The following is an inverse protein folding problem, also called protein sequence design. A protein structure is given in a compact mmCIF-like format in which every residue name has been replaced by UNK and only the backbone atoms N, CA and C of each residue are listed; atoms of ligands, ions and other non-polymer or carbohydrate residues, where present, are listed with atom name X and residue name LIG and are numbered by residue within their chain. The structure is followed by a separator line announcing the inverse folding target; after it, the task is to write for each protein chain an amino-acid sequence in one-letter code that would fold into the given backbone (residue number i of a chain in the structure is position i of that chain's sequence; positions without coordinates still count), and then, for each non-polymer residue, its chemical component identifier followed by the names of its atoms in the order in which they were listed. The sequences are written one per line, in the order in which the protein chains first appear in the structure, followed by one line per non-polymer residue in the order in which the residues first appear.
data_IF_662651923948
#
_entry.id   IF_662651923948
#
_cell.length_a   1.000
_cell.length_b   1.000
_cell.length_c   1.000
_cell.angle_alpha   90.00
_cell.angle_beta   90.00
_cell.angle_gamma   90.00
#
_symmetry.space_group_name_H-M   'P 1'
#
loop_
_entity.id
_entity.type
_entity.pdbx_description
1 polymer ?
#
# COMPACT_ATOMS: atom_id res chain seq x y z
N UNK A 1 30.30 -32.95 0.65
CA UNK A 1 29.70 -31.80 0.97
C UNK A 1 28.34 -31.92 0.39
N UNK A 2 27.06 -32.12 1.62
CA UNK A 2 25.64 -32.25 0.99
C UNK A 2 25.33 -30.44 1.11
N UNK A 3 25.05 -29.92 0.10
CA UNK A 3 24.17 -28.18 0.25
C UNK A 3 23.14 -28.61 0.09
N UNK A 4 22.80 -28.40 2.03
CA UNK A 4 21.45 -28.40 2.54
C UNK A 4 20.58 -26.76 1.24
N UNK A 5 19.44 -27.30 0.90
CA UNK A 5 18.61 -26.62 0.56
C UNK A 5 17.36 -26.05 1.30
N UNK A 6 17.96 -24.73 1.60
CA UNK A 6 16.00 -24.68 2.80
C UNK A 6 15.36 -24.74 2.23
N UNK A 7 14.08 -25.04 2.31
CA UNK A 7 12.89 -25.17 1.78
C UNK A 7 12.30 -23.57 1.87
N UNK A 8 11.24 -23.12 1.27
CA UNK A 8 10.41 -21.74 1.27
C UNK A 8 10.23 -21.64 2.97
N UNK A 9 9.79 -22.46 3.69
CA UNK A 9 9.31 -22.05 4.93
C UNK A 9 10.58 -21.99 5.76
N UNK A 10 11.19 -22.50 5.78
CA UNK A 10 12.83 -22.59 6.31
C UNK A 10 13.24 -21.22 6.13
N UNK A 11 13.12 -20.62 4.91
CA UNK A 11 13.06 -19.20 4.63
C UNK A 11 13.15 -18.19 5.01
N UNK A 12 10.94 -18.54 5.06
CA UNK A 12 10.53 -17.57 6.04
C UNK A 12 10.97 -17.23 7.11
N UNK A 13 11.02 -18.47 8.01
CA UNK A 13 11.30 -18.95 9.20
C UNK A 13 12.80 -17.42 9.40
N UNK A 14 13.73 -18.36 8.61
CA UNK A 14 15.49 -17.58 9.16
C UNK A 14 15.07 -16.14 8.72
N UNK A 15 14.30 -15.60 7.82
CA UNK A 15 13.94 -13.92 7.76
C UNK A 15 13.23 -13.66 8.70
N UNK A 16 12.70 -14.28 9.45
CA UNK A 16 11.70 -13.54 10.58
C UNK A 16 12.37 -13.65 11.66
N UNK A 17 13.55 -15.01 11.65
CA UNK A 17 14.54 -14.43 13.16
C UNK A 17 15.49 -13.73 12.66
N UNK A 18 16.07 -13.40 12.02
CA UNK A 18 16.81 -12.52 11.73
C UNK A 18 16.48 -10.88 11.37
N UNK A 19 14.98 -10.64 11.73
CA UNK A 19 13.90 -9.16 12.02
C UNK A 19 14.57 -9.34 13.33
N UNK A 20 14.68 -10.04 14.44
CA UNK A 20 14.39 -10.61 15.96
C UNK A 20 15.51 -9.92 16.86
N UNK A 21 16.92 -9.52 15.59
CA UNK A 21 18.01 -9.52 16.49
C UNK A 21 18.68 -8.10 17.29
N UNK A 22 18.01 -6.89 16.81
CA UNK A 22 18.44 -5.33 16.98
C UNK A 22 18.17 -4.81 17.88
N UNK A 23 18.19 -3.67 18.44
CA UNK A 23 17.96 -2.72 19.54
C UNK A 23 17.01 -1.59 18.84
N UNK A 24 16.28 -1.27 19.80
CA UNK A 24 14.81 -0.36 20.00
C UNK A 24 15.33 1.21 19.60
N UNK A 25 14.85 1.82 18.42
CA UNK A 25 14.03 2.88 18.65
C UNK A 25 12.85 2.92 17.38
N UNK A 26 11.92 4.59 17.93
CA UNK A 26 10.12 4.51 17.02
C UNK A 26 10.87 4.27 15.55
N UNK A 27 9.64 3.69 15.11
CA UNK A 27 9.47 3.47 13.77
C UNK A 27 8.49 5.09 13.84
N UNK A 28 8.86 6.16 12.45
CA UNK A 28 7.93 7.35 12.40
C UNK A 28 7.50 6.73 10.65
N UNK A 29 6.54 7.27 10.48
CA UNK A 29 5.99 6.80 8.97
C UNK A 29 5.77 8.30 8.35
N UNK A 30 5.26 8.63 7.12
CA UNK A 30 5.19 9.65 6.27
C UNK A 30 6.63 10.43 6.04
N UNK A 31 7.11 11.42 6.43
CA UNK A 31 8.40 12.61 5.89
C UNK A 31 9.31 11.58 6.78
N UNK A 32 9.07 11.32 7.76
CA UNK A 32 10.36 10.83 8.62
C UNK A 32 11.16 9.55 7.73
N UNK A 33 12.34 9.72 7.59
CA UNK A 33 13.09 8.41 7.51
C UNK A 33 13.44 7.41 8.58
N UNK A 34 13.47 6.29 8.78
CA UNK A 34 13.94 5.81 9.85
C UNK A 34 15.28 5.68 10.16
N UNK A 35 16.18 5.61 11.34
CA UNK A 35 16.90 6.06 12.18
C UNK A 35 18.28 5.10 11.51
N UNK A 36 19.06 4.84 11.11
CA UNK A 36 20.33 4.29 11.03
C UNK A 36 20.63 3.06 11.95
N UNK A 37 20.04 1.77 11.13
CA UNK A 37 20.08 0.11 12.15
C UNK A 37 18.83 0.20 12.35
N UNK A 38 17.72 0.61 12.53
CA UNK A 38 16.22 1.20 13.34
C UNK A 38 15.28 0.03 11.76
N UNK A 39 14.82 -0.60 12.13
CA UNK A 39 12.86 -1.03 10.88
C UNK A 39 11.92 -0.97 11.58
N UNK A 40 10.94 -0.92 10.64
CA UNK A 40 9.49 -1.15 11.14
C UNK A 40 9.08 -1.77 9.74
N UNK A 41 8.54 -2.99 10.56
CA UNK A 41 7.13 -4.26 9.27
C UNK A 41 6.71 -4.54 9.82
N UNK A 42 5.63 -4.82 9.05
CA UNK A 42 4.18 -5.40 9.26
C UNK A 42 3.58 -6.28 8.58
N UNK A 43 2.53 -7.11 8.50
CA UNK A 43 1.89 -7.60 8.18
C UNK A 43 0.61 -7.41 8.67
N UNK A 44 -0.06 -6.86 7.03
CA UNK A 44 -1.55 -6.70 7.10
C UNK A 44 -2.70 -8.13 6.24
N UNK A 45 -3.67 -8.12 7.12
CA UNK A 45 -4.57 -8.40 6.16
C UNK A 45 -5.92 -7.53 5.44
N UNK A 46 -5.95 -7.40 4.59
CA UNK A 46 -6.85 -6.19 3.75
C UNK A 46 -8.18 -7.41 2.86
N UNK A 47 -9.47 -6.92 3.72
CA UNK A 47 -10.72 -7.04 2.71
C UNK A 47 -11.58 -6.20 1.99
N UNK A 48 -11.98 -6.38 0.93
CA UNK A 48 -12.98 -5.73 0.44
C UNK A 48 -13.58 -6.56 -0.02
N UNK A 49 -15.42 -6.01 -0.31
CA UNK A 49 -16.65 -6.11 -0.42
C UNK A 49 -17.40 -5.58 -1.37
N UNK A 50 -17.90 -5.48 -2.78
CA UNK A 50 -18.67 -4.58 -3.58
C UNK A 50 -19.52 -5.49 -4.56
N UNK A 51 -20.58 -4.86 -4.62
CA UNK A 51 -21.11 -4.81 -5.80
C UNK A 51 -21.86 -3.44 -6.68
N UNK A 52 -20.52 -2.92 -6.35
CA UNK A 52 -20.93 -1.44 -6.81
C UNK A 52 -19.48 -1.06 -7.89
N UNK A 53 -19.12 -0.46 -8.92
CA UNK A 53 -18.01 0.18 -9.09
C UNK A 53 -18.40 1.50 -9.80
N UNK A 54 -17.27 2.56 -9.99
CA UNK A 54 -17.33 3.46 -10.75
C UNK A 54 -16.82 3.63 -11.84
N UNK A 55 -17.61 3.60 -12.80
CA UNK A 55 -17.51 3.96 -14.43
C UNK A 55 -16.56 4.47 -14.67
N UNK A 56 -15.82 4.54 -16.25
CA UNK A 56 -15.22 5.74 -17.19
C UNK A 56 -15.85 7.09 -16.69
N UNK A 57 -16.98 7.21 -16.83
CA UNK A 57 -17.80 8.50 -16.44
C UNK A 57 -18.02 8.81 -14.57
N UNK A 58 -17.29 8.28 -14.00
CA UNK A 58 -17.22 8.33 -12.83
C UNK A 58 -19.27 8.37 -11.89
N UNK A 59 -19.47 7.29 -12.65
CA UNK A 59 -20.81 6.56 -12.33
C UNK A 59 -21.12 5.79 -11.88
N UNK A 60 -21.45 5.38 -10.68
CA UNK A 60 -21.52 4.19 -10.10
C UNK A 60 -22.79 3.72 -10.57
N UNK A 61 -22.35 1.91 -10.84
CA UNK A 61 -22.84 1.51 -11.77
C UNK A 61 -22.80 -0.03 -11.10
N UNK A 62 -24.32 -0.97 -10.85
CA UNK A 62 -24.29 -2.35 -10.38
C UNK A 62 -23.10 -3.21 -11.12
N UNK A 63 -22.26 -4.20 -10.50
CA UNK A 63 -21.61 -4.98 -10.87
C UNK A 63 -21.72 -6.06 -10.04
N UNK A 64 -21.87 -7.72 -10.52
CA UNK A 64 -21.36 -8.78 -9.50
C UNK A 64 -20.79 -8.09 -8.72
N UNK A 65 -21.06 -9.47 -7.52
CA UNK A 65 -20.53 -8.53 -6.41
C UNK A 65 -18.88 -9.67 -6.22
N UNK A 66 -18.00 -8.16 -6.25
CA UNK A 66 -16.35 -8.89 -6.27
C UNK A 66 -16.13 -8.41 -4.61
N UNK A 67 -15.24 -9.64 -4.67
CA UNK A 67 -14.48 -9.88 -2.90
C UNK A 67 -12.91 -9.57 -3.95
N UNK A 68 -11.94 -8.98 -2.82
CA UNK A 68 -10.65 -8.60 -2.64
C UNK A 68 -10.35 -9.06 -1.17
N UNK A 69 -9.10 -10.53 -1.54
CA UNK A 69 -8.64 -9.93 0.08
C UNK A 69 -6.76 -10.40 -0.18
N UNK A 70 -6.20 -8.92 0.66
CA UNK A 70 -4.52 -9.65 0.55
C UNK A 70 -4.00 -9.59 1.84
N UNK A 71 -3.23 -10.72 1.68
CA UNK A 71 -2.20 -10.37 2.92
C UNK A 71 -1.00 -9.76 2.44
N UNK A 72 -0.80 -8.30 2.89
CA UNK A 72 0.60 -7.20 2.73
C UNK A 72 1.19 -7.45 3.61
N UNK A 73 2.91 -7.65 3.24
CA UNK A 73 3.96 -7.55 3.98
C UNK A 73 4.41 -5.88 3.73
N UNK A 74 5.26 -5.54 4.49
CA UNK A 74 6.19 -4.02 4.43
C UNK A 74 7.18 -4.15 5.36
N UNK A 75 8.80 -3.55 5.09
CA UNK A 75 9.34 -3.99 5.54
C UNK A 75 10.36 -2.39 5.18
N UNK A 76 10.47 -1.68 6.15
CA UNK A 76 11.42 -0.09 6.10
C UNK A 76 12.52 -0.71 7.07
N UNK A 77 14.17 0.04 6.71
CA UNK A 77 15.06 0.06 7.40
C UNK A 77 16.02 1.32 7.06
N UNK A 78 16.14 2.11 8.22
CA UNK A 78 17.30 2.79 7.72
C UNK A 78 18.61 2.71 7.92
N UNK A 79 19.59 2.38 6.33
CA UNK A 79 20.34 2.30 5.71
C UNK A 79 21.43 3.54 6.50
N UNK A 80 21.20 5.23 6.54
CA UNK A 80 21.83 5.99 7.34
C UNK A 80 20.71 6.42 7.92
N UNK A 81 21.01 7.74 8.98
CA UNK A 81 19.90 8.65 9.73
C UNK A 81 19.59 9.47 8.08
N UNK A 82 19.31 9.76 7.03
CA UNK A 82 19.01 10.37 5.81
C UNK A 82 17.86 9.04 4.82
N UNK A 83 18.37 7.51 4.60
CA UNK A 83 18.26 6.63 3.92
C UNK A 83 17.38 5.61 4.33
N UNK A 84 16.53 5.40 3.98
CA UNK A 84 15.61 4.71 4.33
C UNK A 84 15.02 3.15 3.06
N UNK A 85 15.48 2.48 3.28
CA UNK A 85 15.20 1.32 2.06
C UNK A 85 13.68 1.03 2.68
N UNK A 86 13.05 0.17 1.82
CA UNK A 86 11.69 -0.11 1.89
C UNK A 86 10.99 -1.09 0.70
N UNK A 87 10.34 -1.95 1.03
CA UNK A 87 9.82 -3.29 0.44
C UNK A 87 8.37 -3.51 0.97
N UNK A 88 7.74 -3.44 0.01
CA UNK A 88 6.10 -3.84 0.24
C UNK A 88 5.80 -5.03 -0.73
N UNK A 89 4.91 -6.12 -0.37
CA UNK A 89 4.64 -7.26 -1.13
C UNK A 89 3.07 -7.46 -0.68
N UNK A 90 2.33 -7.63 -1.98
CA UNK A 90 1.28 -8.53 -1.71
C UNK A 90 1.53 -10.04 -1.44
N UNK A 91 1.73 -10.60 -0.39
CA UNK A 91 2.39 -11.87 -0.42
C UNK A 91 1.24 -12.72 -0.61
N UNK A 92 0.03 -12.91 -0.70
CA UNK A 92 -1.34 -13.46 -1.20
C UNK A 92 -2.23 -12.33 -1.25
N UNK A 93 -2.81 -12.69 -2.68
CA UNK A 93 -3.78 -11.77 -3.21
C UNK A 93 -5.04 -13.32 -3.62
N UNK A 94 -6.44 -12.61 -3.90
CA UNK A 94 -7.48 -13.56 -3.90
C UNK A 94 -8.92 -12.06 -4.24
N UNK A 95 -8.88 -12.52 -6.07
CA UNK A 95 -9.98 -11.83 -6.17
C UNK A 95 -11.12 -12.32 -6.64
N UNK A 96 -12.42 -12.59 -6.80
CA UNK A 96 -13.81 -13.47 -6.68
C UNK A 96 -14.45 -12.43 -7.56
N UNK A 97 -15.32 -12.61 -8.49
CA UNK A 97 -16.23 -12.06 -8.89
C UNK A 97 -17.88 -13.09 -8.75
N UNK A 98 -18.48 -13.06 -7.82
CA UNK A 98 -20.00 -14.09 -7.88
C UNK A 98 -20.55 -13.69 -9.43
N UNK A 99 -20.72 -14.41 -10.42
CA UNK A 99 -21.19 -14.12 -11.44
C UNK A 99 -22.33 -14.97 -11.66
N UNK A 100 -23.92 -14.62 -11.57
CA UNK A 100 -24.60 -15.89 -11.95
C UNK A 100 -25.08 -16.54 -13.32
N UNK A 101 -24.08 -16.15 -14.23
CA UNK A 101 -24.50 -16.30 -15.40
C UNK A 101 -23.07 -16.95 -16.07
N UNK A 102 -23.26 -17.51 -17.35
CA UNK A 102 -21.99 -17.83 -18.20
C UNK A 102 -21.60 -16.89 -19.38
N UNK A 103 -22.26 -15.50 -19.29
CA UNK A 103 -22.10 -14.18 -20.08
C UNK A 103 -20.66 -13.37 -19.54
N UNK A 104 -19.66 -13.97 -18.71
CA UNK A 104 -18.42 -14.02 -18.47
C UNK A 104 -17.16 -15.16 -18.46
N UNK A 105 -16.39 -14.31 -20.43
CA UNK A 105 -15.44 -15.48 -20.87
C UNK A 105 -14.10 -15.36 -19.96
N UNK A 106 -14.48 -15.01 -18.66
CA UNK A 106 -13.03 -15.35 -18.07
C UNK A 106 -12.95 -15.85 -16.34
N UNK A 107 -12.19 -15.79 -16.08
CA UNK A 107 -12.26 -16.85 -14.90
C UNK A 107 -12.66 -15.75 -13.92
N UNK A 108 -13.54 -16.49 -12.94
CA UNK A 108 -13.81 -15.53 -11.75
C UNK A 108 -13.85 -15.87 -10.81
N UNK A 109 -12.38 -15.97 -10.21
CA UNK A 109 -11.40 -16.41 -9.27
C UNK A 109 -10.09 -16.32 -9.98
N UNK A 110 -9.78 -15.46 -9.07
CA UNK A 110 -7.95 -15.71 -9.25
C UNK A 110 -7.32 -15.53 -8.13
N UNK A 111 -6.15 -16.09 -7.91
CA UNK A 111 -5.49 -16.31 -6.28
C UNK A 111 -3.86 -16.49 -6.73
N UNK A 112 -2.76 -16.04 -6.13
CA UNK A 112 -1.22 -16.28 -6.11
C UNK A 112 -0.85 -14.81 -5.31
N UNK A 113 0.59 -14.81 -5.31
CA UNK A 113 1.58 -13.71 -5.20
C UNK A 113 0.90 -12.44 -6.06
N UNK A 114 0.65 -11.24 -5.92
CA UNK A 114 0.68 -9.76 -6.08
C UNK A 114 1.93 -9.25 -6.29
N UNK A 115 1.76 -7.86 -6.83
CA UNK A 115 3.05 -7.19 -7.07
C UNK A 115 3.74 -6.97 -5.91
N UNK A 116 5.30 -6.52 -6.27
CA UNK A 116 6.50 -5.92 -4.93
C UNK A 116 6.57 -4.94 -5.74
N UNK A 117 6.63 -3.63 -4.29
CA UNK A 117 7.18 -2.51 -4.50
C UNK A 117 8.52 -2.16 -3.85
N UNK A 118 9.51 -1.75 -4.08
CA UNK A 118 10.87 -1.45 -3.94
C UNK A 118 11.24 -0.19 -3.76
N UNK A 119 11.61 0.47 -2.78
CA UNK A 119 11.85 2.00 -2.99
C UNK A 119 13.16 2.25 -1.83
N UNK A 120 13.47 3.45 -2.23
CA UNK A 120 14.59 4.50 -1.46
C UNK A 120 13.52 5.27 -1.13
N UNK A 121 13.87 6.35 0.31
CA UNK A 121 13.38 7.57 1.35
C UNK A 121 14.58 8.26 1.42
N UNK A 122 14.61 9.47 1.34
CA UNK A 122 15.81 10.15 1.63
C UNK A 122 15.37 11.66 2.40
N UNK A 123 16.11 11.63 3.60
CA UNK A 123 15.24 12.89 4.26
C UNK A 123 16.43 14.04 3.64
N UNK A 124 15.78 15.27 2.62
CA UNK A 124 16.25 16.08 2.44
C UNK A 124 16.96 17.40 3.12
N UNK A 125 16.24 17.44 4.37
CA UNK A 125 16.17 18.82 5.49
C UNK A 125 15.58 18.42 6.57
N UNK A 126 15.60 19.37 7.71
CA UNK A 126 14.42 19.40 8.65
C UNK A 126 14.64 21.05 9.11
N UNK A 127 13.74 21.80 9.02
CA UNK A 127 13.58 23.31 9.55
C UNK A 127 12.29 22.95 10.34
N UNK A 128 13.25 23.37 12.47
CA UNK A 128 12.20 23.29 13.15
C UNK A 128 11.94 21.81 13.25
N UNK A 129 10.74 21.79 13.35
CA UNK A 129 10.28 20.29 13.82
C UNK A 129 9.41 19.78 12.42
N UNK A 130 9.43 20.55 11.25
CA UNK A 130 8.90 20.06 9.69
C UNK A 130 10.29 19.15 9.05
N UNK A 131 9.97 18.08 8.93
CA UNK A 131 10.94 17.65 7.91
C UNK A 131 10.07 17.37 6.46
N UNK A 132 11.46 17.41 5.53
CA UNK A 132 10.82 17.04 4.22
C UNK A 132 11.61 16.03 3.68
N UNK A 133 11.23 15.42 3.01
CA UNK A 133 12.25 13.94 2.01
C UNK A 133 11.48 13.95 0.76
N UNK A 134 12.09 12.71 -0.02
CA UNK A 134 11.64 12.45 -1.24
C UNK A 134 11.72 11.05 -1.03
N UNK A 135 11.15 10.29 -2.14
CA UNK A 135 11.16 9.08 -2.51
C UNK A 135 10.80 8.54 -3.94
N UNK A 136 12.07 7.21 -4.39
CA UNK A 136 11.88 6.74 -5.52
C UNK A 136 10.90 5.38 -5.15
N UNK A 137 10.36 4.70 -5.77
CA UNK A 137 9.96 3.76 -6.08
C UNK A 137 9.73 2.69 -7.05
N UNK A 138 10.04 1.52 -7.27
CA UNK A 138 9.92 0.27 -8.38
C UNK A 138 8.53 -0.30 -8.27
N UNK A 139 7.63 -0.16 -9.03
CA UNK A 139 6.73 -1.11 -9.05
C UNK A 139 7.06 -2.39 -9.92
N UNK A 140 7.26 -4.11 -9.16
CA UNK A 140 7.26 -5.52 -10.12
C UNK A 140 6.29 -5.66 -10.66
N UNK A 141 5.88 -6.45 -11.48
CA UNK A 141 4.74 -6.68 -11.69
C UNK A 141 4.93 -8.16 -11.54
N UNK A 142 4.91 -8.82 -10.35
CA UNK A 142 5.49 -10.17 -10.27
C UNK A 142 3.63 -10.82 -9.91
N UNK A 143 2.39 -9.94 -10.07
CA UNK A 143 1.28 -10.87 -9.56
C UNK A 143 0.84 -11.27 -11.03
N UNK A 144 -0.25 -12.33 -11.27
CA UNK A 144 -0.89 -12.72 -12.09
C UNK A 144 -1.84 -11.63 -13.13
N UNK A 145 -1.52 -11.86 -14.12
CA UNK A 145 -2.17 -10.90 -15.35
C UNK A 145 -2.81 -11.67 -16.06
N UNK A 146 -4.31 -11.59 -16.17
CA UNK A 146 -5.01 -12.45 -17.76
C UNK A 146 -5.38 -11.38 -18.53
N UNK A 147 -6.41 -11.89 -19.95
CA UNK A 147 -6.16 -10.88 -20.69
C UNK A 147 -7.19 -9.56 -19.93
N UNK A 148 -7.02 -8.18 -21.21
CA UNK A 148 -8.11 -6.96 -20.02
C UNK A 148 -9.02 -7.09 -19.94
N UNK A 149 -9.90 -6.53 -18.94
CA UNK A 149 -10.65 -6.74 -18.17
C UNK A 149 -11.41 -8.06 -17.10
N UNK A 150 -10.28 -9.09 -17.41
CA UNK A 150 -10.71 -10.34 -16.39
C UNK A 150 -9.39 -9.92 -14.85
N UNK A 151 -9.64 -10.83 -14.09
CA UNK A 151 -9.45 -10.76 -12.88
C UNK A 151 -7.71 -10.80 -12.54
N UNK A 152 -7.37 -9.82 -11.97
CA UNK A 152 -5.50 -9.55 -11.68
C UNK A 152 -5.19 -10.21 -10.02
N UNK A 153 -3.77 -10.84 -9.98
CA UNK A 153 -2.97 -10.22 -8.96
C UNK A 153 -2.01 -9.27 -8.61
N UNK A 154 -1.91 -8.58 -9.61
CA UNK A 154 -0.90 -7.40 -10.14
C UNK A 154 -1.23 -6.80 -11.31
N UNK A 155 -0.49 -5.66 -11.02
CA UNK A 155 -0.83 -4.50 -12.17
C UNK A 155 -0.30 -5.03 -13.74
N UNK A 156 0.44 -6.10 -13.79
CA UNK A 156 0.57 -6.31 -15.16
C UNK A 156 1.97 -5.47 -15.83
N UNK A 157 2.27 -4.10 -15.05
CA UNK A 157 3.31 -3.31 -15.84
C UNK A 157 4.19 -2.99 -14.67
N UNK A 158 5.81 -2.77 -15.32
CA UNK A 158 6.57 -2.26 -14.59
C UNK A 158 6.44 -0.51 -14.43
N UNK A 159 6.45 -0.45 -13.14
CA UNK A 159 6.19 1.23 -12.71
C UNK A 159 7.26 2.18 -12.14
N UNK A 160 7.79 3.28 -12.09
CA UNK A 160 8.90 3.94 -11.33
C UNK A 160 8.32 4.98 -11.07
N UNK A 161 8.17 5.73 -9.60
CA UNK A 161 7.49 6.87 -9.34
C UNK A 161 8.49 7.62 -8.44
N UNK A 162 8.36 9.16 -8.50
CA UNK A 162 9.18 9.65 -7.72
C UNK A 162 8.01 10.88 -6.41
N UNK A 163 8.17 10.78 -5.81
CA UNK A 163 7.71 11.80 -4.81
C UNK A 163 8.37 12.45 -3.80
N UNK A 164 7.71 13.28 -3.09
CA UNK A 164 7.93 14.77 -1.97
C UNK A 164 7.04 14.17 -0.82
N UNK A 165 7.70 14.39 0.06
CA UNK A 165 6.50 14.37 1.72
C UNK A 165 7.02 15.56 2.62
N UNK A 166 6.28 16.18 3.20
CA UNK A 166 6.66 16.85 4.35
C UNK A 166 5.76 16.54 5.36
N UNK A 167 6.52 16.78 6.76
CA UNK A 167 5.76 16.07 7.76
C UNK A 167 6.05 17.39 9.23
N UNK A 168 4.95 17.48 9.63
CA UNK A 168 5.47 18.64 10.80
C UNK A 168 5.27 17.60 12.28
N UNK A 169 5.94 17.93 13.13
CA UNK A 169 5.29 17.27 14.81
C UNK A 169 5.07 18.59 15.65
N UNK A 170 4.04 18.69 16.52
CA UNK A 170 3.71 19.65 17.10
C UNK A 170 4.07 19.22 18.77
N UNK A 171 5.42 18.53 18.78
CA UNK A 171 5.64 17.83 20.14
C UNK A 171 5.89 19.31 21.05
N UNK A 172 5.60 19.73 21.78
CA UNK A 172 5.11 18.50 23.08
C UNK A 172 3.38 18.24 22.99
N UNK A 173 2.95 18.73 22.43
CA UNK A 173 1.50 18.65 21.91
C UNK A 173 2.09 17.39 21.18
N UNK A 174 0.54 16.04 21.32
CA UNK A 174 0.59 14.58 21.09
C UNK A 174 0.31 14.80 19.56
N UNK A 175 0.32 15.24 19.02
CA UNK A 175 -0.26 15.33 17.48
C UNK A 175 0.64 15.54 16.74
N UNK A 176 0.56 15.16 14.91
CA UNK A 176 1.53 15.51 13.61
C UNK A 176 0.47 15.67 13.03
N UNK A 177 1.19 15.93 11.63
CA UNK A 177 0.78 15.87 10.54
C UNK A 177 1.47 15.64 9.34
N UNK A 178 1.26 15.45 8.02
CA UNK A 178 2.40 14.65 7.13
C UNK A 178 1.64 14.87 5.76
N UNK A 179 1.96 15.61 5.09
CA UNK A 179 1.64 15.24 3.50
C UNK A 179 2.61 15.28 2.16
N UNK A 180 2.33 14.33 1.22
CA UNK A 180 2.87 14.09 0.21
C UNK A 180 1.90 13.59 -1.01
N UNK A 181 3.37 13.86 -1.78
CA UNK A 181 2.71 14.24 -3.51
C UNK A 181 3.71 12.91 -4.31
N UNK A 182 3.10 12.26 -5.30
CA UNK A 182 3.64 11.13 -5.78
C UNK A 182 3.71 11.14 -7.34
N UNK A 183 4.17 11.19 -8.25
CA UNK A 183 3.96 10.87 -9.86
C UNK A 183 4.35 9.28 -10.12
N UNK A 184 3.76 8.67 -11.24
CA UNK A 184 3.87 7.56 -11.06
C UNK A 184 3.96 7.20 -12.94
N UNK A 185 5.38 6.85 -13.28
CA UNK A 185 5.21 6.54 -14.59
C UNK A 185 5.02 5.11 -14.90
N UNK A 186 4.25 4.37 -15.90
CA UNK A 186 3.85 3.26 -16.23
C UNK A 186 4.07 2.81 -17.79
N UNK A 187 4.25 1.55 -18.07
CA UNK A 187 5.11 0.95 -19.28
C UNK A 187 3.59 0.37 -19.58
N UNK A 188 3.75 -0.06 -20.91
CA UNK A 188 2.92 -1.15 -21.50
C UNK A 188 1.46 -0.14 -22.21
N UNK A 189 1.65 0.92 -22.02
CA UNK A 189 0.23 1.43 -22.49
C UNK A 189 -0.66 2.16 -21.10
N UNK A 190 -0.16 1.77 -19.91
CA UNK A 190 -0.87 2.09 -18.96
C UNK A 190 -1.18 3.92 -18.86
N UNK A 191 -1.59 4.48 -18.40
CA UNK A 191 -1.70 5.78 -18.15
C UNK A 191 -1.12 6.33 -16.87
N UNK A 192 0.33 7.11 -16.96
CA UNK A 192 0.51 7.55 -15.52
C UNK A 192 -0.36 8.27 -14.35
N UNK A 193 0.13 8.44 -13.69
CA UNK A 193 -0.68 8.39 -11.98
C UNK A 193 -0.08 9.54 -11.32
N UNK A 194 -0.75 10.37 -10.41
CA UNK A 194 -0.57 11.50 -9.48
C UNK A 194 -0.85 11.02 -8.07
N UNK A 195 -0.80 10.72 -7.45
CA UNK A 195 -1.20 10.53 -6.01
C UNK A 195 -0.72 11.40 -4.96
N UNK A 196 -1.50 11.23 -4.24
CA UNK A 196 -1.68 12.83 -3.17
C UNK A 196 -1.97 11.98 -1.63
N UNK A 197 -1.20 12.61 -0.69
CA UNK A 197 -1.79 12.35 0.80
C UNK A 197 -1.68 13.17 1.77
N UNK A 198 -2.63 13.89 2.57
CA UNK A 198 -2.58 14.36 3.95
C UNK A 198 -3.06 13.29 4.99
N UNK A 199 -2.00 13.34 6.24
CA UNK A 199 -2.39 12.51 7.39
C UNK A 199 -2.25 13.56 8.47
N UNK A 200 -2.92 13.00 9.11
CA UNK A 200 -3.06 13.34 11.01
C UNK A 200 -2.82 12.38 11.79
N UNK A 201 -1.86 12.03 12.88
CA UNK A 201 -2.19 11.18 13.51
C UNK A 201 -2.13 11.99 15.27
N UNK A 202 -3.03 11.29 15.75
CA UNK A 202 -3.08 12.00 17.18
C UNK A 202 -2.65 10.71 18.20
N UNK A 203 -1.69 10.80 19.36
CA UNK A 203 -1.88 10.15 20.66
C UNK A 203 -2.68 10.03 21.34
N UNK A 204 -3.52 9.29 21.66
CA UNK A 204 -4.96 9.75 22.70
C UNK A 204 -4.10 8.97 23.75
N UNK A 205 -3.49 7.94 24.35
CA UNK A 205 -2.75 7.95 25.37
C UNK A 205 -1.00 6.93 24.66
N UNK A 206 -0.14 6.91 26.05
CA UNK A 206 0.80 6.45 25.91
C UNK A 206 1.22 5.21 24.45
N UNK A 207 0.23 4.50 24.26
CA UNK A 207 0.16 3.16 23.77
C UNK A 207 -0.82 2.97 22.48
N UNK A 208 -1.67 4.10 22.43
CA UNK A 208 -2.92 4.34 21.37
C UNK A 208 -2.67 5.74 20.63
N UNK A 209 -2.82 5.52 19.16
CA UNK A 209 -2.49 6.56 18.20
C UNK A 209 -3.77 6.30 17.37
N UNK A 210 -4.52 7.41 17.30
CA UNK A 210 -5.31 7.47 15.90
C UNK A 210 -5.36 8.19 14.94
N UNK A 211 -5.32 7.97 13.91
CA UNK A 211 -4.77 8.49 12.54
C UNK A 211 -5.89 8.60 11.57
N UNK A 212 -5.97 9.37 10.85
CA UNK A 212 -6.77 10.04 9.93
C UNK A 212 -5.79 10.18 8.49
N UNK A 213 -6.44 9.63 7.31
CA UNK A 213 -6.10 9.68 5.93
C UNK A 213 -6.50 10.70 5.18
N UNK A 214 -6.65 11.55 4.78
CA UNK A 214 -7.10 12.01 2.86
C UNK A 214 -5.97 11.28 2.10
N UNK A 215 -6.49 10.63 1.02
CA UNK A 215 -5.41 10.01 0.07
C UNK A 215 -6.31 10.23 -1.09
N UNK A 216 -5.83 10.11 -2.37
CA UNK A 216 -6.30 10.05 -3.52
C UNK A 216 -5.08 9.79 -4.75
N UNK A 217 -6.07 8.99 -5.94
CA UNK A 217 -4.82 9.14 -6.82
C UNK A 217 -5.99 9.70 -8.32
N UNK A 218 -5.25 10.03 -9.34
CA UNK A 218 -5.27 10.98 -10.26
C UNK A 218 -4.66 10.29 -11.84
N UNK A 219 -5.30 9.66 -12.32
CA UNK A 219 -4.63 9.55 -13.82
C UNK A 219 -4.69 10.35 -15.08
N UNK A 220 -3.56 10.27 -15.27
CA UNK A 220 -3.29 12.12 -16.60
C UNK A 220 -3.76 11.34 -18.03
N UNK A 221 -4.06 10.27 -18.09
CA UNK A 221 -5.16 9.91 -19.23
C UNK A 221 -4.31 9.37 -20.62
N UNK A 222 -3.02 9.61 -20.25
CA UNK A 222 -1.95 9.61 -21.36
C UNK A 222 -1.59 8.06 -21.91
N UNK A 223 -2.15 7.33 -21.53
CA UNK A 223 -1.90 6.05 -22.05
C UNK A 223 -2.82 5.77 -22.85
N UNK A 224 -3.09 4.10 -23.86
CA UNK A 224 -3.33 3.72 -24.71
C UNK A 224 -4.97 3.31 -24.30
N UNK A 225 -5.74 4.12 -24.74
CA UNK A 225 -7.18 4.05 -24.49
C UNK A 225 -7.87 2.17 -24.64
N UNK A 226 -6.97 1.69 -25.40
CA UNK A 226 -7.31 -0.25 -25.92
C UNK A 226 -6.55 -0.39 -24.43
N UNK A 227 -5.94 -0.22 -23.40
CA UNK A 227 -5.97 -1.00 -21.92
C UNK A 227 -6.83 -0.64 -21.31
N UNK A 228 -6.96 -1.71 -20.85
CA UNK A 228 -8.47 -1.82 -19.61
C UNK A 228 -7.72 -2.31 -18.64
N UNK A 229 -7.22 -3.19 -18.47
CA UNK A 229 -6.37 -3.69 -16.90
C UNK A 229 -7.40 -4.36 -16.41
N UNK A 230 -6.68 -5.40 -15.61
CA UNK A 230 -7.60 -6.13 -14.39
C UNK A 230 -8.90 -5.00 -13.76
N UNK A 231 -10.14 -5.82 -14.11
CA UNK A 231 -11.19 -5.56 -13.40
C UNK A 231 -11.46 -5.24 -12.22
N UNK A 232 -11.65 -4.33 -12.30
CA UNK A 232 -12.11 -4.00 -10.27
C UNK A 232 -10.85 -3.17 -9.39
N UNK A 233 -9.68 -3.54 -9.76
CA UNK A 233 -8.31 -3.24 -8.85
C UNK A 233 -7.22 -2.82 -9.53
N UNK A 234 -7.17 -3.20 -10.97
CA UNK A 234 -6.35 -2.91 -11.21
C UNK A 234 -6.51 -2.06 -13.05
N UNK A 235 -7.37 -1.58 -12.77
CA UNK A 235 -8.24 -0.80 -14.08
C UNK A 235 -7.20 0.36 -14.38
N UNK A 236 -7.05 0.46 -15.76
CA UNK A 236 -6.39 1.41 -16.44
C UNK A 236 -6.89 2.82 -15.99
N UNK A 237 -6.50 4.31 -16.61
CA UNK A 237 -7.27 5.29 -15.88
C UNK A 237 -8.06 5.50 -13.92
N UNK A 238 -7.49 5.09 -13.29
CA UNK A 238 -8.33 4.81 -12.03
C UNK A 238 -7.95 6.51 -11.42
N UNK A 239 -9.11 7.00 -10.83
CA UNK A 239 -9.05 7.95 -10.44
C UNK A 239 -10.16 7.63 -9.18
N UNK A 240 -9.89 8.33 -7.72
CA UNK A 240 -10.54 8.29 -6.38
C UNK A 240 -10.03 9.26 -5.59
N UNK A 241 -10.70 9.34 -4.73
CA UNK A 241 -10.64 10.49 -3.28
C UNK A 241 -11.50 9.53 -2.68
N UNK A 242 -10.58 9.17 -0.82
CA UNK A 242 -10.96 8.28 -0.37
C UNK A 242 -10.19 8.82 1.46
N UNK A 243 -11.02 8.46 2.70
CA UNK A 243 -10.82 8.76 3.70
C UNK A 243 -10.17 7.78 4.24
N UNK A 244 -9.23 7.10 5.35
CA UNK A 244 -8.69 6.35 6.08
C UNK A 244 -8.92 6.65 7.43
N UNK A 245 -9.52 5.80 8.56
CA UNK A 245 -9.30 5.79 10.25
C UNK A 245 -8.12 5.02 10.80
N UNK A 246 -7.46 4.73 11.14
CA UNK A 246 -6.69 3.63 11.57
C UNK A 246 -6.40 4.19 13.67
N UNK A 247 -6.16 2.66 13.66
CA UNK A 247 -6.11 2.77 15.61
C UNK A 247 -4.76 2.19 15.59
N UNK A 248 -3.93 2.43 16.13
CA UNK A 248 -2.75 2.03 16.39
C UNK A 248 -2.05 1.45 17.54
N UNK A 249 -2.28 0.49 18.05
CA UNK A 249 -2.22 0.43 19.42
C UNK A 249 -0.80 -0.41 19.61
N UNK A 250 0.20 -0.07 20.58
CA UNK A 250 1.49 -0.70 20.65
C UNK A 250 1.07 -1.61 22.28
N UNK A 251 1.49 -3.31 21.92
CA UNK A 251 1.47 -3.92 22.58
C UNK A 251 3.19 -3.85 23.97
N UNK A 252 4.08 -4.09 23.01
CA UNK A 252 4.88 -3.99 24.07
C UNK A 252 6.10 -2.49 22.84
N UNK A 253 7.37 -2.46 23.55
CA UNK A 253 8.22 -1.04 23.23
C UNK A 253 8.32 -1.68 21.15
N UNK A 254 8.21 -2.50 21.40
CA UNK A 254 8.64 -3.35 19.68
C UNK A 254 7.33 -4.07 19.40
N UNK A 255 6.36 -4.35 19.26
CA UNK A 255 5.69 -4.93 19.02
C UNK A 255 4.06 -4.29 18.86
N UNK A 256 3.36 -4.23 17.86
CA UNK A 256 1.94 -3.53 18.06
C UNK A 256 1.35 -4.33 17.20
N UNK A 257 -0.31 -3.81 17.04
CA UNK A 257 -1.19 -3.84 16.38
C UNK A 257 -1.92 -2.77 15.94
N UNK A 258 -2.85 -2.97 14.32
CA UNK A 258 -3.45 -1.76 14.21
C UNK A 258 -4.63 -2.33 13.04
N UNK A 259 -5.42 -1.65 12.64
CA UNK A 259 -6.63 -1.79 12.19
C UNK A 259 -6.77 -0.05 11.45
N UNK A 260 -8.11 -0.70 10.36
CA UNK A 260 -8.46 0.76 9.75
C UNK A 260 -9.41 0.33 8.75
N UNK A 261 -10.63 1.44 8.71
CA UNK A 261 -11.53 1.29 7.85
C UNK A 261 -10.85 2.47 6.63
N UNK A 262 -11.49 2.34 5.51
CA UNK A 262 -11.30 3.62 4.67
C UNK A 262 -12.62 3.23 3.55
N UNK A 263 -12.65 4.16 3.18
CA UNK A 263 -13.67 4.53 2.50
C UNK A 263 -13.80 5.65 1.32
N UNK A 264 -13.98 5.28 0.14
CA UNK A 264 -14.28 6.22 -1.14
C UNK A 264 -15.32 7.20 -1.37
N UNK A 265 -14.94 8.50 -1.48
CA UNK A 265 -16.03 9.52 -1.69
C UNK A 265 -16.75 9.46 -3.10
N UNK A 266 -15.46 9.74 -4.62
CA UNK A 266 -15.69 9.60 -5.47
C UNK A 266 -14.76 8.81 -6.12
N UNK A 267 -15.21 8.24 -7.88
CA UNK A 267 -13.66 7.26 -8.55
C UNK A 267 -14.32 7.32 -9.67
N UNK A 268 -13.29 6.65 -10.44
CA UNK A 268 -13.71 6.44 -11.79
C UNK A 268 -12.75 5.00 -12.16
N UNK A 269 -13.07 4.20 -12.51
CA UNK A 269 -12.41 2.86 -12.97
C UNK A 269 -12.51 2.08 -11.56
N UNK A 270 -12.98 2.29 -11.00
CA UNK A 270 -12.33 1.74 -9.15
C UNK A 270 -13.76 1.56 -8.66
N UNK A 271 -13.64 0.08 -8.35
CA UNK A 271 -14.76 -0.50 -6.80
C UNK A 271 -15.19 0.35 -5.80
N UNK A 272 -16.58 0.82 -5.64
CA UNK A 272 -16.82 1.72 -4.82
C UNK A 272 -17.45 0.48 -3.25
N UNK A 273 -16.56 0.81 -2.17
CA UNK A 273 -16.55 -0.01 -1.16
C UNK A 273 -16.06 0.31 -0.31
N UNK A 274 -15.90 0.48 1.26
CA UNK A 274 -15.11 0.09 2.53
C UNK A 274 -14.17 -0.76 2.34
N UNK A 275 -13.04 -0.82 2.29
CA UNK A 275 -11.61 -1.52 2.84
C UNK A 275 -11.69 -1.80 4.62
N UNK A 276 -11.80 -3.09 4.98
CA UNK A 276 -11.31 -3.01 6.53
C UNK A 276 -9.79 -4.02 6.72
N UNK A 277 -8.97 -3.44 7.11
CA UNK A 277 -7.64 -4.10 7.79
C UNK A 277 -7.35 -4.12 9.24
N UNK A 278 -6.44 -5.37 9.17
CA UNK A 278 -6.01 -5.35 10.25
C UNK A 278 -4.62 -6.02 10.28
N UNK A 279 -3.81 -5.58 11.18
CA UNK A 279 -2.33 -6.20 11.47
C UNK A 279 -1.59 -5.88 11.94
N UNK A 280 -0.21 -7.12 12.39
CA UNK A 280 0.25 -6.63 13.04
C UNK A 280 1.96 -5.84 12.68
N UNK A 281 2.29 -5.14 13.35
CA UNK A 281 3.73 -4.60 13.12
C UNK A 281 5.29 -4.61 14.60
N UNK A 282 5.90 -4.85 14.21
CA UNK A 282 7.36 -4.96 14.59
C UNK A 282 7.94 -3.71 14.45
N UNK A 283 8.89 -3.32 15.42
CA UNK A 283 10.05 -2.25 15.67
C UNK A 283 11.34 -2.94 15.97
N UNK A 284 12.36 -2.14 15.97
CA UNK A 284 13.47 -2.33 16.06
C UNK A 284 14.19 -1.34 16.11
#
# INVERSE_FOLDING_TARGET
MSRYKLNNLQLIILVLILALALPLHQAAGGAWPQKKGTGYYKLDFRYMSSSKLYNSEGVKVSIPKLQDMTIGLFGSYGITDKLTGFIGVAAFKSVKLDTVSSAVNFDTDVSGFGDINVGLKYGIGKIGKTVFSTKIIFGLPTGKTEPDGALWTGSGNFSQAVGVEIGHSFYPAPFYINGGATYKNRIKGFSDEFSYILEGGYKIIKNLTFIVRFHGKISLKDGDSNIIGGFGTYMNDQQFIAYNTELVYRVTKNFGVKGYYESGGKGRNIVSTPVISAGIFFTH
#
